data_IF_113768500729
#
_entry.id   IF_113768500729
#
_cell.length_a   1.000
_cell.length_b   1.000
_cell.length_c   1.000
_cell.angle_alpha   90.00
_cell.angle_beta   90.00
_cell.angle_gamma   90.00
#
_symmetry.space_group_name_H-M   'P 1'
#
loop_
_entity.id
_entity.type
_entity.pdbx_description
1 polymer ?
#
# COMPACT_ATOMS: atom_id res chain seq x y z
N UNK A 1 34.79 31.25 -31.79
CA UNK A 1 34.88 29.97 -32.33
C UNK A 1 33.93 28.93 -31.53
N UNK A 2 32.69 28.41 -32.16
CA UNK A 2 32.49 27.28 -31.32
C UNK A 2 32.69 25.93 -31.67
N UNK A 3 33.30 25.33 -30.46
CA UNK A 3 33.87 24.22 -30.61
C UNK A 3 33.10 23.02 -30.97
N UNK A 4 32.74 22.04 -31.78
CA UNK A 4 31.87 20.91 -32.11
C UNK A 4 31.78 20.18 -30.72
N UNK A 5 32.52 20.14 -29.53
CA UNK A 5 32.20 19.53 -28.11
C UNK A 5 30.87 20.56 -27.32
N UNK A 6 31.74 21.82 -27.90
CA UNK A 6 30.06 22.52 -27.12
C UNK A 6 28.75 22.62 -27.50
N UNK A 7 28.58 21.88 -28.49
CA UNK A 7 26.90 21.59 -29.01
C UNK A 7 26.78 19.31 -28.63
N UNK A 8 27.89 18.73 -28.83
CA UNK A 8 27.44 17.23 -28.61
C UNK A 8 27.40 17.23 -27.17
N UNK A 9 27.91 17.49 -26.21
CA UNK A 9 28.02 17.48 -25.02
C UNK A 9 26.17 17.80 -24.13
N UNK A 10 25.86 18.89 -24.43
CA UNK A 10 24.35 18.71 -23.81
C UNK A 10 23.55 18.25 -25.13
N UNK A 11 23.56 18.11 -26.35
CA UNK A 11 22.93 17.12 -26.83
C UNK A 11 22.90 15.57 -26.45
N UNK A 12 23.78 15.32 -26.27
CA UNK A 12 23.79 13.74 -25.37
C UNK A 12 23.45 13.62 -24.10
N UNK A 13 23.57 15.13 -23.50
CA UNK A 13 22.90 15.13 -22.02
C UNK A 13 21.18 15.41 -22.34
N UNK A 14 21.23 16.01 -22.96
CA UNK A 14 19.46 15.81 -23.55
C UNK A 14 18.85 14.81 -24.06
N UNK A 15 19.72 13.71 -25.08
CA UNK A 15 19.20 12.22 -25.37
C UNK A 15 19.22 11.27 -24.05
N UNK A 16 20.31 11.45 -22.96
CA UNK A 16 20.18 11.03 -21.98
C UNK A 16 18.87 11.39 -20.80
N UNK A 17 18.44 12.66 -20.79
CA UNK A 17 17.49 13.00 -20.22
C UNK A 17 15.58 12.55 -20.94
N UNK A 18 16.10 12.57 -21.79
CA UNK A 18 14.61 12.00 -22.82
C UNK A 18 14.75 10.18 -22.59
N UNK A 19 15.96 9.69 -22.89
CA UNK A 19 15.42 8.20 -22.24
C UNK A 19 15.16 7.86 -20.75
N UNK A 20 15.16 8.59 -19.58
CA UNK A 20 15.55 8.14 -18.42
C UNK A 20 14.00 8.74 -18.02
N UNK A 21 12.78 9.12 -19.05
CA UNK A 21 11.30 8.88 -19.01
C UNK A 21 10.79 7.79 -18.73
N UNK A 22 11.29 6.81 -17.66
CA UNK A 22 10.31 5.40 -17.41
C UNK A 22 8.95 5.54 -17.43
N UNK A 23 8.16 5.32 -18.32
CA UNK A 23 7.24 4.60 -18.50
C UNK A 23 6.43 3.59 -16.57
N UNK A 24 5.85 4.79 -16.05
CA UNK A 24 5.05 4.84 -14.68
C UNK A 24 4.55 3.53 -14.82
N UNK A 25 4.59 1.87 -14.59
CA UNK A 25 3.49 1.04 -14.84
C UNK A 25 2.62 1.20 -13.43
N UNK A 26 0.94 1.46 -13.59
CA UNK A 26 0.54 1.77 -12.71
C UNK A 26 0.49 0.32 -11.86
N UNK A 27 0.41 0.96 -10.31
CA UNK A 27 0.56 -0.21 -9.31
C UNK A 27 -0.91 -1.33 -9.39
N UNK A 28 -1.63 -0.60 -9.99
CA UNK A 28 -2.94 -1.54 -10.48
C UNK A 28 -3.65 -1.03 -11.76
N UNK A 29 -3.99 -1.24 -12.44
CA UNK A 29 -5.56 -1.05 -13.52
C UNK A 29 -6.62 -1.56 -13.07
N UNK A 30 -7.61 -0.80 -13.56
CA UNK A 30 -9.02 -0.93 -13.42
C UNK A 30 -9.50 -2.32 -13.62
N UNK A 31 -10.23 -3.04 -12.82
CA UNK A 31 -10.82 -4.46 -12.72
C UNK A 31 -12.28 -4.07 -13.65
N UNK A 32 -13.01 -4.66 -14.27
CA UNK A 32 -14.05 -4.91 -14.67
C UNK A 32 -14.95 -5.51 -14.42
N UNK A 33 -16.28 -5.46 -14.57
CA UNK A 33 -17.38 -6.21 -13.76
C UNK A 33 -17.24 -7.64 -13.85
N UNK A 34 -16.62 -8.17 -15.58
CA UNK A 34 -16.54 -8.70 -15.99
C UNK A 34 -15.26 -9.90 -15.97
N UNK A 35 -14.39 -9.24 -15.10
CA UNK A 35 -13.05 -9.75 -14.90
C UNK A 35 -12.91 -10.16 -13.42
N UNK A 36 -13.84 -9.37 -12.77
CA UNK A 36 -14.24 -9.78 -11.03
C UNK A 36 -15.50 -10.77 -11.25
N UNK A 37 -16.07 -11.98 -11.90
CA UNK A 37 -16.68 -12.68 -11.98
C UNK A 37 -18.34 -12.18 -11.79
N UNK A 38 -18.41 -10.71 -11.50
CA UNK A 38 -19.54 -9.85 -11.16
C UNK A 38 -20.62 -9.98 -11.72
N UNK A 39 -20.24 -10.59 -13.11
CA UNK A 39 -21.56 -9.45 -14.66
C UNK A 39 -22.46 -10.27 -14.36
N UNK A 40 -22.89 -11.91 -13.73
CA UNK A 40 -24.25 -12.12 -13.55
C UNK A 40 -24.95 -11.60 -12.07
N UNK A 41 -23.87 -10.89 -11.48
CA UNK A 41 -24.62 -10.23 -9.73
C UNK A 41 -25.68 -9.32 -9.59
N UNK A 42 -26.57 -9.95 -9.50
CA UNK A 42 -27.95 -8.74 -9.26
C UNK A 42 -27.99 -7.93 -8.49
N UNK A 43 -27.27 -8.11 -7.08
CA UNK A 43 -26.95 -6.75 -5.95
C UNK A 43 -25.46 -7.21 -5.65
N UNK A 44 -25.10 -5.64 -5.70
CA UNK A 44 -23.54 -5.61 -5.23
C UNK A 44 -23.52 -4.71 -4.08
N UNK A 45 -23.08 -4.77 -3.04
CA UNK A 45 -22.91 -4.16 -1.52
C UNK A 45 -21.54 -3.57 -1.82
N UNK A 46 -21.14 -1.85 -1.49
CA UNK A 46 -20.28 -1.44 -1.50
C UNK A 46 -20.03 -1.36 0.18
N UNK A 47 -18.93 -1.84 0.21
CA UNK A 47 -18.50 -1.56 1.94
C UNK A 47 -17.46 -0.46 2.08
N UNK A 48 -17.63 0.57 3.02
CA UNK A 48 -16.96 1.62 3.09
C UNK A 48 -16.44 1.83 4.79
N UNK A 49 -15.61 1.94 4.99
CA UNK A 49 -15.31 1.48 6.69
C UNK A 49 -13.69 1.69 6.78
N UNK A 50 -13.33 2.04 7.94
CA UNK A 50 -12.04 2.38 8.52
C UNK A 50 -11.46 1.56 9.22
N UNK A 51 -10.05 0.93 9.11
CA UNK A 51 -9.85 -0.36 10.32
C UNK A 51 -8.34 0.79 10.81
N UNK A 52 -8.24 0.40 12.30
CA UNK A 52 -7.40 0.72 13.09
C UNK A 52 -6.70 -0.28 13.95
N UNK A 53 -5.59 -0.39 13.32
CA UNK A 53 -4.05 -1.08 14.11
C UNK A 53 -3.57 -0.32 14.86
N UNK A 54 -4.12 -0.67 16.36
CA UNK A 54 -3.52 -0.11 16.85
C UNK A 54 -1.90 -0.43 17.29
N UNK A 55 -1.10 -0.73 17.20
CA UNK A 55 0.04 -1.33 17.97
C UNK A 55 0.98 -0.67 18.79
N UNK A 56 0.22 0.18 19.73
CA UNK A 56 0.90 0.67 21.07
C UNK A 56 -0.19 1.13 21.54
N UNK A 57 0.27 1.94 22.79
CA UNK A 57 -1.02 2.47 23.50
C UNK A 57 -1.15 1.69 25.05
N UNK A 58 -2.05 1.87 25.84
CA UNK A 58 -2.70 1.08 26.67
C UNK A 58 -3.53 0.20 26.50
N UNK A 59 -4.37 0.39 24.94
CA UNK A 59 -5.01 -1.25 25.30
C UNK A 59 -4.50 -1.25 23.69
N UNK A 60 -3.32 -2.61 23.41
CA UNK A 60 -3.28 -1.84 22.09
C UNK A 60 -4.27 -3.36 21.46
N UNK A 61 -4.15 -3.68 19.96
CA UNK A 61 -5.48 -4.02 19.36
C UNK A 61 -4.59 -5.31 18.19
N UNK A 62 -3.06 -4.75 17.82
CA UNK A 62 -2.77 -5.87 17.23
C UNK A 62 -0.81 -6.11 18.15
N UNK A 63 -0.93 -7.21 18.30
CA UNK A 63 0.12 -8.03 19.13
C UNK A 63 1.08 -8.64 18.19
N UNK A 64 2.25 -8.40 18.75
CA UNK A 64 3.48 -9.56 17.83
C UNK A 64 3.41 -11.19 18.38
N UNK A 65 3.10 -12.09 17.98
CA UNK A 65 3.11 -13.32 18.25
C UNK A 65 4.11 -14.44 17.98
N UNK A 66 4.59 -13.66 16.64
CA UNK A 66 5.83 -14.41 16.34
C UNK A 66 6.93 -13.51 15.98
N UNK A 67 8.12 -14.03 15.68
CA UNK A 67 9.39 -13.22 14.74
C UNK A 67 10.37 -14.21 14.30
N UNK A 68 11.14 -14.11 13.33
CA UNK A 68 11.92 -14.55 12.82
C UNK A 68 13.72 -13.93 13.34
N UNK A 69 14.54 -14.57 13.38
CA UNK A 69 16.00 -13.92 14.18
C UNK A 69 16.39 -12.43 13.97
N UNK A 70 16.25 -12.44 12.98
CA UNK A 70 16.88 -11.16 12.70
C UNK A 70 15.50 -10.15 11.75
N UNK A 71 14.69 -10.65 12.85
CA UNK A 71 12.84 -9.45 12.19
C UNK A 71 13.07 -7.87 12.71
N UNK A 72 13.92 -7.71 13.82
CA UNK A 72 13.90 -6.49 14.34
C UNK A 72 15.28 -5.75 13.73
N UNK A 73 16.16 -5.99 13.07
CA UNK A 73 17.11 -5.94 12.27
C UNK A 73 16.94 -5.70 10.58
N UNK A 74 15.68 -6.23 10.03
CA UNK A 74 15.51 -6.19 8.83
C UNK A 74 14.74 -5.16 8.38
N UNK A 75 15.12 -4.14 7.33
CA UNK A 75 14.31 -3.05 6.61
C UNK A 75 12.43 -3.93 6.58
N UNK A 76 11.30 -3.22 7.43
CA UNK A 76 10.30 -3.63 6.92
C UNK A 76 9.61 -5.05 7.74
N UNK A 77 10.60 -5.13 9.01
CA UNK A 77 10.31 -6.35 9.88
C UNK A 77 9.61 -7.85 9.04
N UNK A 78 10.53 -8.39 8.16
CA UNK A 78 10.07 -9.43 7.30
C UNK A 78 10.11 -10.63 8.44
N UNK A 79 9.12 -11.85 8.35
CA UNK A 79 9.06 -12.46 9.27
C UNK A 79 8.48 -12.34 10.63
N UNK A 80 7.56 -11.31 10.57
CA UNK A 80 7.10 -10.63 12.17
C UNK A 80 5.83 -10.91 11.72
N UNK A 81 4.69 -11.80 12.51
CA UNK A 81 3.64 -12.21 12.97
C UNK A 81 3.03 -12.02 13.43
N UNK A 82 1.47 -10.82 13.73
CA UNK A 82 1.00 -10.47 14.23
C UNK A 82 0.02 -10.94 14.23
N UNK A 83 -0.98 -11.05 15.43
CA UNK A 83 -2.53 -11.66 15.65
C UNK A 83 -3.41 -9.99 16.24
N UNK A 84 -4.57 -9.56 15.41
CA UNK A 84 -5.06 -8.38 15.58
C UNK A 84 -6.47 -9.16 15.57
N UNK A 85 -6.93 -7.42 16.86
CA UNK A 85 -8.55 -7.76 17.09
C UNK A 85 -9.10 -6.51 16.61
N UNK A 86 -8.35 -5.65 15.79
CA UNK A 86 -9.18 -4.36 15.18
C UNK A 86 -10.36 -3.89 14.98
N UNK A 87 -11.08 -2.31 15.78
CA UNK A 87 -11.84 -1.99 15.52
C UNK A 87 -12.00 -1.79 13.94
N UNK A 88 -13.70 -1.91 13.64
CA UNK A 88 -13.94 -1.25 12.10
C UNK A 88 -14.88 -0.21 12.59
N UNK A 89 -14.67 1.25 11.89
CA UNK A 89 -15.73 1.87 12.28
C UNK A 89 -16.32 3.02 11.39
N UNK A 90 -17.07 3.44 11.29
CA UNK A 90 -17.94 4.53 9.81
C UNK A 90 -16.98 5.55 9.50
N UNK A 91 -16.51 6.12 10.08
CA UNK A 91 -15.15 7.26 10.26
C UNK A 91 -13.99 7.02 10.62
N UNK A 92 -12.81 7.86 10.51
CA UNK A 92 -11.46 7.74 10.69
C UNK A 92 -11.39 8.19 12.22
N UNK A 93 -12.14 8.84 12.93
CA UNK A 93 -11.96 9.07 13.86
C UNK A 93 -12.17 8.03 14.70
N UNK A 94 -11.12 8.08 16.34
CA UNK A 94 -11.24 6.75 17.77
C UNK A 94 -12.52 6.93 18.15
N UNK A 95 -13.76 7.70 18.04
CA UNK A 95 -14.92 7.77 18.71
C UNK A 95 -16.05 7.86 17.87
N UNK A 96 -15.59 7.33 16.35
CA UNK A 96 -16.76 6.96 15.20
C UNK A 96 -17.27 6.12 15.56
N UNK A 97 -18.31 5.53 15.31
CA UNK A 97 -19.55 4.30 15.86
C UNK A 97 -18.47 3.11 15.35
N UNK A 98 -18.70 2.25 15.83
CA UNK A 98 -17.95 0.92 15.26
C UNK A 98 -18.89 0.25 15.23
N UNK A 99 -18.54 -0.38 14.40
CA UNK A 99 -19.51 -1.38 13.21
C UNK A 99 -19.27 -2.63 12.84
N UNK A 100 -17.54 -3.11 13.66
CA UNK A 100 -17.23 -4.34 13.50
C UNK A 100 -16.23 -4.52 13.86
N UNK A 101 -15.34 -5.71 13.60
CA UNK A 101 -13.97 -6.00 14.09
C UNK A 101 -13.48 -6.97 13.13
N UNK A 102 -11.85 -6.70 12.96
CA UNK A 102 -11.40 -7.31 11.94
C UNK A 102 -10.63 -7.95 12.93
N UNK A 103 -10.53 -9.77 12.53
CA UNK A 103 -9.73 -10.67 13.28
C UNK A 103 -9.33 -11.19 12.44
N UNK A 104 -8.22 -11.89 13.00
CA UNK A 104 -7.06 -12.21 11.38
C UNK A 104 -5.37 -12.11 12.07
N UNK A 105 -5.08 -12.36 11.26
CA UNK A 105 -3.51 -12.13 11.26
C UNK A 105 -2.73 -11.98 10.41
N UNK A 106 -1.25 -10.91 10.25
CA UNK A 106 -0.60 -10.44 9.09
C UNK A 106 1.09 -10.59 9.09
#
# INVERSE_FOLDING_TARGET
KFSLSSILIPALLLLLLLTLTSSSDAFSRPVSRAEAGLAQQSSLTHLNFYFHDYVQGPNPTAVRIAQAKDTDSNPGNFGALVMIDDPITEGPGNNSKMVGRAQGMY
#
